data_IF_182984344206
#
_entry.id   IF_182984344206
#
_cell.length_a   1.000
_cell.length_b   1.000
_cell.length_c   1.000
_cell.angle_alpha   90.00
_cell.angle_beta   90.00
_cell.angle_gamma   90.00
#
_symmetry.space_group_name_H-M   'P 1'
#
loop_
_entity.id
_entity.type
_entity.pdbx_description
1 polymer ?
#
# COMPACT_ATOMS: atom_id res chain seq x y z
N UNK A 1 -4.20 -23.37 -10.79
CA UNK A 1 -4.48 -22.79 -11.75
C UNK A 1 -4.90 -21.07 -11.37
N UNK A 2 -3.62 -20.38 -11.31
CA UNK A 2 -3.84 -19.31 -10.77
C UNK A 2 -4.80 -18.69 -11.91
N UNK A 3 -6.05 -17.81 -11.37
CA UNK A 3 -6.26 -16.56 -12.23
C UNK A 3 -6.00 -15.20 -11.82
N UNK A 4 -5.31 -15.17 -12.51
CA UNK A 4 -4.41 -13.51 -13.59
C UNK A 4 -5.67 -12.94 -13.56
N UNK A 5 -6.45 -11.42 -12.82
CA UNK A 5 -7.20 -11.47 -12.75
C UNK A 5 -7.03 -10.14 -14.03
N UNK A 6 -7.48 -10.78 -15.15
CA UNK A 6 -7.64 -9.75 -16.01
C UNK A 6 -7.93 -8.35 -16.05
N UNK A 7 -7.07 -7.12 -15.84
CA UNK A 7 -7.59 -5.66 -15.65
C UNK A 7 -8.20 -5.41 -16.78
N UNK A 8 -9.78 -5.05 -17.03
CA UNK A 8 -10.04 -4.82 -18.02
C UNK A 8 -9.65 -3.30 -18.54
N UNK A 9 -9.48 -3.23 -19.66
CA UNK A 9 -9.12 -1.82 -20.72
C UNK A 9 -10.17 -0.98 -19.97
N UNK A 10 -11.20 -0.93 -19.35
CA UNK A 10 -12.08 0.15 -19.47
C UNK A 10 -12.05 0.27 -17.84
N UNK A 11 -11.72 -0.11 -16.84
CA UNK A 11 -10.83 -0.46 -15.76
C UNK A 11 -9.43 0.73 -15.49
N UNK A 12 -8.70 0.05 -16.05
CA UNK A 12 -7.42 0.72 -16.74
C UNK A 12 -7.57 2.03 -16.68
N UNK A 13 -8.07 2.49 -17.91
CA UNK A 13 -8.34 3.50 -18.73
C UNK A 13 -9.16 4.51 -17.53
N UNK A 14 -10.16 4.36 -16.44
CA UNK A 14 -10.94 4.85 -15.71
C UNK A 14 -10.13 5.04 -14.46
N UNK A 15 -9.19 4.37 -14.31
CA UNK A 15 -8.30 4.31 -13.31
C UNK A 15 -7.04 5.90 -13.68
N UNK A 16 -6.44 5.11 -14.71
CA UNK A 16 -5.97 6.11 -15.46
C UNK A 16 -6.56 7.75 -15.42
N UNK A 17 -7.65 8.47 -15.72
CA UNK A 17 -8.25 9.29 -15.66
C UNK A 17 -8.72 9.84 -14.49
N UNK A 18 -9.14 9.09 -13.46
CA UNK A 18 -9.05 9.52 -12.04
C UNK A 18 -7.87 10.31 -11.41
N UNK A 19 -7.01 9.36 -11.49
CA UNK A 19 -5.51 9.22 -11.15
C UNK A 19 -4.92 10.96 -12.19
N UNK A 20 -4.91 11.16 -13.15
CA UNK A 20 -5.13 12.23 -14.11
C UNK A 20 -5.56 13.43 -13.43
N UNK A 21 -6.61 13.62 -13.40
CA UNK A 21 -7.60 14.17 -12.78
C UNK A 21 -6.86 14.85 -11.02
N UNK A 22 -7.09 13.67 -10.13
CA UNK A 22 -6.37 13.96 -9.14
C UNK A 22 -5.28 14.35 -9.07
N UNK A 23 -3.89 13.96 -10.46
CA UNK A 23 -3.04 15.07 -9.95
C UNK A 23 -2.95 16.33 -10.70
N UNK A 24 -4.01 16.69 -11.34
CA UNK A 24 -3.79 18.08 -11.93
C UNK A 24 -4.56 19.14 -10.75
N UNK A 25 -5.62 18.47 -9.50
CA UNK A 25 -6.34 19.11 -8.86
C UNK A 25 -5.34 19.78 -7.70
N UNK A 26 -4.34 19.11 -7.65
CA UNK A 26 -3.38 19.20 -6.56
C UNK A 26 -1.86 19.98 -6.80
N UNK A 27 -1.80 21.11 -6.44
CA UNK A 27 -0.01 21.15 -6.30
C UNK A 27 0.20 20.98 -5.21
N UNK A 28 0.90 19.66 -5.60
CA UNK A 28 1.21 18.51 -4.67
C UNK A 28 2.95 18.69 -4.96
N UNK A 29 3.40 18.90 -4.44
CA UNK A 29 5.09 18.44 -3.58
C UNK A 29 5.57 17.12 -3.45
N UNK A 30 4.43 16.14 -2.99
CA UNK A 30 4.33 14.91 -2.80
C UNK A 30 3.38 14.10 -2.77
N UNK A 31 2.79 13.67 -4.09
CA UNK A 31 1.45 12.47 -4.00
C UNK A 31 2.01 11.23 -2.97
N UNK A 32 1.29 10.55 -2.02
CA UNK A 32 1.71 9.55 -1.24
C UNK A 32 0.62 8.71 -1.42
N UNK A 33 1.10 6.99 -1.17
CA UNK A 33 0.14 5.69 -1.57
C UNK A 33 -0.99 6.25 -0.67
N UNK A 34 -1.78 6.68 0.74
CA UNK A 34 -2.92 6.70 0.94
C UNK A 34 -3.80 7.56 0.35
N UNK A 35 -2.88 8.49 0.15
CA UNK A 35 -4.10 9.73 -0.44
C UNK A 35 -4.16 9.50 -1.92
N UNK A 36 -3.29 8.93 -2.93
CA UNK A 36 -4.06 8.16 -4.03
C UNK A 36 -4.96 7.36 -3.83
N UNK A 37 -5.02 6.26 -2.78
CA UNK A 37 -5.61 5.20 -2.63
C UNK A 37 -7.20 5.68 -2.21
N UNK A 38 -7.46 6.68 -0.89
CA UNK A 38 -7.85 7.61 -0.98
C UNK A 38 -8.92 8.59 -1.95
N UNK A 39 -8.05 8.47 -2.73
CA UNK A 39 -8.40 9.52 -3.99
C UNK A 39 -9.48 8.88 -5.14
N UNK A 40 -8.81 7.50 -5.16
CA UNK A 40 -9.59 6.43 -5.59
C UNK A 40 -10.47 6.08 -5.66
N UNK A 41 -10.74 5.63 -4.39
CA UNK A 41 -12.22 5.35 -3.45
C UNK A 41 -12.89 6.73 -3.43
N UNK A 42 -12.85 7.91 -3.80
CA UNK A 42 -14.04 8.68 -3.71
C UNK A 42 -14.21 8.96 -5.45
N UNK A 43 -13.44 8.78 -5.73
CA UNK A 43 -13.49 9.17 -7.41
C UNK A 43 -13.93 8.05 -8.65
N UNK A 44 -13.99 6.48 -7.76
CA UNK A 44 -14.90 5.80 -8.68
C UNK A 44 -15.74 5.14 -7.74
N UNK A 45 -16.76 4.74 -8.83
CA UNK A 45 -18.01 3.87 -8.18
C UNK A 45 -18.21 2.92 -9.01
N UNK A 46 -19.79 2.58 -8.07
CA UNK A 46 -19.67 1.12 -8.54
C UNK A 46 -20.39 1.06 -9.94
N UNK A 47 -20.57 1.87 -10.48
CA UNK A 47 -21.20 1.83 -12.17
C UNK A 47 -20.01 2.06 -13.02
N UNK A 48 -19.06 2.44 -12.57
CA UNK A 48 -17.74 2.67 -13.40
C UNK A 48 -17.42 0.85 -13.69
N UNK A 49 -17.39 -0.30 -13.09
CA UNK A 49 -17.37 -1.36 -13.53
C UNK A 49 -18.83 -2.58 -13.76
N UNK A 50 -18.50 -3.12 -14.46
CA UNK A 50 -19.73 -4.04 -15.60
C UNK A 50 -20.05 -5.18 -14.66
N UNK A 51 -19.40 -5.60 -13.49
CA UNK A 51 -19.28 -6.49 -12.05
C UNK A 51 -19.52 -5.70 -11.11
N UNK A 52 -20.32 -5.79 -10.44
CA UNK A 52 -20.63 -5.73 -8.75
C UNK A 52 -19.37 -6.49 -8.14
N UNK A 53 -19.13 -7.43 -8.11
CA UNK A 53 -18.22 -8.35 -7.90
C UNK A 53 -17.06 -8.22 -7.83
N UNK A 54 -16.51 -7.19 -9.35
CA UNK A 54 -15.25 -6.73 -9.42
C UNK A 54 -15.03 -5.07 -8.76
N UNK A 55 -16.36 -4.65 -8.44
CA UNK A 55 -15.92 -3.25 -7.51
C UNK A 55 -16.04 -3.59 -6.04
N UNK A 56 -16.80 -4.80 -5.75
CA UNK A 56 -16.57 -5.40 -4.47
C UNK A 56 -14.97 -5.29 -4.05
N UNK A 57 -14.68 -6.38 -4.98
CA UNK A 57 -12.71 -6.62 -4.79
C UNK A 57 -11.73 -5.66 -4.74
N UNK A 58 -12.26 -4.61 -5.88
CA UNK A 58 -11.49 -3.81 -6.28
C UNK A 58 -11.45 -2.41 -4.65
N UNK A 59 -12.98 -2.13 -4.53
CA UNK A 59 -12.64 -1.65 -3.04
C UNK A 59 -12.32 -2.19 -1.69
N UNK A 60 -12.24 -3.15 -1.52
CA UNK A 60 -11.87 -4.04 -0.50
C UNK A 60 -10.26 -4.51 -0.51
N UNK A 61 -9.51 -4.57 -1.68
CA UNK A 61 -8.29 -4.08 -2.03
C UNK A 61 -7.39 -2.16 -1.72
N UNK A 62 -8.50 -1.40 -2.25
CA UNK A 62 -8.34 0.05 -2.01
C UNK A 62 -8.04 0.02 -0.31
N UNK A 63 -8.95 -0.31 0.26
CA UNK A 63 -9.65 -0.37 1.91
C UNK A 63 -8.41 -0.87 2.67
N UNK A 64 -7.71 -2.11 2.25
CA UNK A 64 -6.74 -2.98 2.96
C UNK A 64 -5.31 -2.36 3.03
N UNK A 65 -5.05 -1.76 1.76
CA UNK A 65 -3.86 -0.91 1.20
C UNK A 65 -4.10 0.18 2.08
N UNK A 66 -5.01 1.23 2.94
CA UNK A 66 -5.05 2.09 3.65
C UNK A 66 -4.55 1.07 4.63
N UNK A 67 -5.17 0.12 5.21
CA UNK A 67 -5.34 -0.45 6.59
C UNK A 67 -4.13 -0.69 6.73
N UNK A 68 -3.60 -1.37 5.90
CA UNK A 68 -1.75 -1.88 5.99
C UNK A 68 -0.83 -0.53 6.39
N UNK A 69 -1.49 0.65 5.66
CA UNK A 69 -0.23 1.67 5.90
C UNK A 69 -0.58 2.70 7.28
N UNK A 70 -1.92 2.56 7.59
CA UNK A 70 -2.10 3.55 8.84
C UNK A 70 -2.36 2.60 9.87
N UNK A 71 -2.82 1.54 10.37
CA UNK A 71 -2.61 0.88 11.35
C UNK A 71 -0.61 0.15 11.28
N UNK A 72 0.04 0.26 10.89
CA UNK A 72 1.55 0.15 10.97
C UNK A 72 2.26 1.16 11.42
N UNK A 73 1.47 2.24 11.24
CA UNK A 73 1.78 4.00 11.76
C UNK A 73 1.20 4.53 12.56
N UNK A 74 -0.29 4.13 13.10
CA UNK A 74 -0.87 4.71 14.49
C UNK A 74 -0.55 3.68 16.09
N UNK A 75 0.50 4.73 16.62
CA UNK A 75 1.01 4.18 17.82
C UNK A 75 -0.05 3.80 19.12
N UNK A 76 -1.41 4.75 18.92
CA UNK A 76 -2.31 4.61 19.40
C UNK A 76 -3.46 3.78 19.44
N UNK A 77 -3.77 3.44 20.43
CA UNK A 77 -4.96 2.11 20.64
C UNK A 77 -5.82 2.63 19.75
N UNK A 78 -6.50 3.66 20.60
CA UNK A 78 -7.74 4.76 20.23
C UNK A 78 -7.93 4.75 18.62
N UNK A 79 -7.22 5.68 18.61
CA UNK A 79 -7.05 5.88 16.66
C UNK A 79 -6.69 4.64 15.93
N UNK A 80 -6.53 3.79 16.24
CA UNK A 80 -6.20 2.49 15.33
C UNK A 80 -7.18 1.85 15.59
N UNK A 81 -7.94 1.71 16.37
CA UNK A 81 -9.56 1.34 16.10
C UNK A 81 -10.63 2.37 15.51
N UNK A 82 -10.19 3.34 15.51
CA UNK A 82 -11.64 4.51 14.99
C UNK A 82 -10.99 3.94 13.22
N UNK A 83 -9.91 4.11 13.00
CA UNK A 83 -9.56 3.87 11.41
C UNK A 83 -9.63 2.78 11.01
N UNK A 84 -9.71 1.11 11.80
CA UNK A 84 -9.98 0.01 12.08
C UNK A 84 -11.48 0.17 11.60
N UNK A 85 -12.56 0.66 12.30
CA UNK A 85 -13.79 0.69 12.14
C UNK A 85 -14.31 1.19 11.12
N UNK A 86 -13.01 2.38 10.66
CA UNK A 86 -13.83 2.79 9.04
C UNK A 86 -13.61 2.11 8.02
N UNK A 87 -12.51 2.35 8.21
CA UNK A 87 -12.11 1.13 7.02
C UNK A 87 -13.00 -0.55 6.59
N UNK A 88 -13.79 -0.82 8.11
CA UNK A 88 -14.54 -2.02 8.02
C UNK A 88 -15.65 -1.89 7.66
N UNK A 89 -15.97 -0.05 7.57
CA UNK A 89 -17.38 -0.02 6.69
C UNK A 89 -17.20 0.38 5.46
N UNK A 90 -15.91 0.23 4.79
CA UNK A 90 -15.81 0.82 3.65
C UNK A 90 -15.76 -0.81 3.04
N UNK A 91 -14.60 -2.05 3.41
CA UNK A 91 -14.85 -3.01 2.77
C UNK A 91 -16.26 -3.87 3.25
N UNK A 92 -17.08 -3.63 4.05
CA UNK A 92 -18.71 -4.29 4.34
C UNK A 92 -18.93 -3.76 2.89
N UNK A 93 -19.80 -4.43 2.19
CA UNK A 93 -20.57 -4.23 0.86
C UNK A 93 -21.75 -3.43 0.83
N UNK A 94 -22.44 -4.33 1.95
CA UNK A 94 -23.91 -4.09 2.38
C UNK A 94 -23.67 -2.84 3.10
N UNK A 95 -22.92 -2.31 4.10
CA UNK A 95 -22.93 -1.05 5.11
C UNK A 95 -22.59 0.08 3.87
N UNK A 96 -21.45 -0.15 3.20
CA UNK A 96 -20.99 1.16 1.95
C UNK A 96 -22.19 1.09 1.24
N UNK A 97 -22.47 0.16 0.59
CA UNK A 97 -23.16 0.07 -0.86
C UNK A 97 -24.46 0.40 -0.87
N UNK A 98 -25.83 -0.28 0.15
CA UNK A 98 -26.62 -0.20 0.46
C UNK A 98 -27.53 0.61 1.62
N UNK A 99 -26.62 0.34 2.98
CA UNK A 99 -27.03 1.44 3.59
C UNK A 99 -26.65 2.95 3.87
N UNK A 100 -25.46 2.50 3.39
CA UNK A 100 -24.95 4.13 3.50
C UNK A 100 -25.37 5.10 2.30
N UNK A 101 -26.06 6.40 2.55
CA UNK A 101 -25.76 7.71 1.67
C UNK A 101 -24.25 8.37 0.96
N UNK A 102 -24.61 8.83 0.20
CA UNK A 102 -23.16 9.33 -0.42
C UNK A 102 -22.68 9.88 0.43
N UNK A 103 -23.70 11.16 1.00
CA UNK A 103 -23.03 11.66 2.21
C UNK A 103 -22.32 11.07 3.11
N UNK A 104 -23.12 10.28 3.85
CA UNK A 104 -22.36 9.46 5.04
C UNK A 104 -21.16 8.97 4.25
N UNK A 105 -21.00 8.14 3.17
CA UNK A 105 -20.04 7.85 2.64
C UNK A 105 -18.44 8.90 2.23
N UNK A 106 -18.99 9.97 2.33
CA UNK A 106 -18.17 11.18 1.87
C UNK A 106 -17.66 11.77 3.47
N UNK A 107 -18.66 11.63 3.97
CA UNK A 107 -17.65 11.95 5.61
C UNK A 107 -16.80 10.67 6.57
N UNK A 108 -17.32 9.53 5.92
CA UNK A 108 -16.29 8.55 6.65
C UNK A 108 -14.73 9.21 5.50
N UNK A 109 -14.74 9.16 4.13
CA UNK A 109 -13.61 9.22 3.71
C UNK A 109 -12.83 9.89 4.11
N UNK A 110 -13.58 11.41 4.10
CA UNK A 110 -13.23 12.80 5.11
C UNK A 110 -12.59 12.49 6.56
N UNK A 111 -13.21 11.61 7.46
CA UNK A 111 -12.23 11.45 8.81
C UNK A 111 -11.11 10.60 8.28
N UNK A 112 -11.24 9.35 7.33
CA UNK A 112 -10.07 8.75 6.83
C UNK A 112 -9.10 9.60 6.62
N UNK A 113 -9.01 11.14 5.70
CA UNK A 113 -8.56 11.92 4.92
C UNK A 113 -7.51 12.48 6.05
N UNK A 114 -8.09 13.04 7.48
CA UNK A 114 -7.66 13.94 8.71
C UNK A 114 -6.68 13.09 9.17
N UNK A 115 -6.80 11.54 8.85
CA UNK A 115 -5.57 10.96 9.62
C UNK A 115 -4.81 10.75 8.75
N UNK A 116 -4.64 10.82 6.94
CA UNK A 116 -4.02 10.57 6.17
C UNK A 116 -2.67 11.89 6.45
N UNK A 117 -3.76 13.36 6.91
CA UNK A 117 -2.99 14.43 6.22
C UNK A 117 -2.25 14.58 7.86
N UNK A 118 -2.74 14.46 8.80
CA UNK A 118 -1.61 14.19 10.61
C UNK A 118 -0.74 13.65 10.04
N UNK A 119 -0.48 12.52 9.24
CA UNK A 119 0.38 11.23 8.60
C UNK A 119 1.60 12.37 8.03
N UNK A 120 0.87 12.48 7.10
CA UNK A 120 1.53 13.34 5.73
C UNK A 120 2.53 14.59 6.44
N UNK A 121 1.92 15.02 7.05
CA UNK A 121 2.78 16.63 7.71
C UNK A 121 3.58 16.62 8.83
N UNK A 122 3.36 14.95 9.52
CA UNK A 122 4.60 14.85 10.27
C UNK A 122 6.07 14.71 9.64
N UNK A 123 6.74 15.51 10.67
CA UNK A 123 8.25 15.35 10.10
C UNK A 123 8.93 13.98 10.52
N UNK A 124 9.65 13.36 9.70
CA UNK A 124 10.46 11.99 10.05
C UNK A 124 11.23 11.93 11.21
N UNK A 125 10.28 11.14 12.03
CA UNK A 125 11.28 11.08 13.71
C UNK A 125 12.44 11.01 13.66
N UNK A 126 13.38 10.88 12.30
CA UNK A 126 15.18 10.55 12.64
C UNK A 126 16.07 11.78 11.80
N UNK A 127 14.93 12.86 11.15
CA UNK A 127 15.98 13.97 10.67
C UNK A 127 16.29 13.54 9.48
N UNK A 128 16.07 12.74 8.83
CA UNK A 128 16.56 12.43 7.01
C UNK A 128 16.13 13.88 6.32
N UNK A 129 17.03 14.50 5.51
CA UNK A 129 16.34 15.43 4.89
C UNK A 129 15.70 15.17 3.67
N UNK A 130 14.77 15.30 2.97
CA UNK A 130 13.70 14.53 2.08
C UNK A 130 12.53 13.26 2.58
N UNK A 131 12.82 12.79 3.65
CA UNK A 131 12.03 11.86 3.96
C UNK A 131 10.51 12.43 4.66
N UNK A 132 9.58 12.22 4.56
CA UNK A 132 8.34 12.43 5.00
C UNK A 132 8.14 11.22 6.15
N UNK A 133 7.22 11.43 7.16
CA UNK A 133 7.01 10.49 8.19
C UNK A 133 6.31 8.94 7.59
N UNK A 134 5.63 9.08 6.96
CA UNK A 134 5.38 7.30 6.05
C UNK A 134 6.75 7.42 5.37
N UNK A 135 7.99 7.55 5.08
CA UNK A 135 8.89 6.31 5.02
C UNK A 135 9.27 6.08 6.54
N UNK A 136 9.04 6.63 7.48
CA UNK A 136 9.74 6.17 8.99
C UNK A 136 8.28 5.17 9.39
N UNK A 137 7.12 5.11 9.11
CA UNK A 137 6.06 4.59 9.55
C UNK A 137 5.19 3.53 8.58
N UNK A 138 5.63 3.64 7.19
CA UNK A 138 5.45 2.34 6.51
C UNK A 138 6.71 1.76 6.30
N UNK A 139 7.78 2.03 7.58
CA UNK A 139 8.97 0.83 7.09
C UNK A 139 8.42 -0.58 7.34
N UNK A 140 7.40 -0.96 8.47
CA UNK A 140 6.92 -2.29 8.86
C UNK A 140 6.83 -2.79 7.10
N UNK A 141 5.71 -1.81 6.07
CA UNK A 141 5.44 -2.33 4.91
C UNK A 141 6.71 -2.60 4.10
N UNK A 142 7.71 -1.67 3.78
CA UNK A 142 9.12 -1.49 2.80
C UNK A 142 9.51 -2.53 3.46
N UNK A 143 10.13 -3.19 4.86
CA UNK A 143 10.79 -4.10 5.61
C UNK A 143 10.25 -5.50 4.79
N UNK A 144 8.58 -6.10 5.20
CA UNK A 144 7.92 -6.87 4.64
C UNK A 144 8.38 -7.32 3.21
N UNK A 145 7.94 -6.31 2.27
CA UNK A 145 8.57 -6.47 0.72
C UNK A 145 9.94 -6.51 0.49
N UNK A 146 10.79 -5.99 1.29
CA UNK A 146 11.89 -6.46 1.09
C UNK A 146 12.20 -7.90 1.63
N UNK A 147 11.61 -8.14 2.83
CA UNK A 147 11.92 -9.78 3.36
C UNK A 147 11.13 -10.41 2.36
N UNK A 148 10.25 -10.19 1.21
CA UNK A 148 9.42 -10.84 0.37
C UNK A 148 10.34 -11.21 -0.78
N UNK A 149 11.00 -10.16 -1.30
CA UNK A 149 12.42 -9.76 -2.45
C UNK A 149 13.04 -11.02 -2.21
N UNK A 150 13.81 -11.03 -0.72
CA UNK A 150 14.56 -12.00 -0.37
C UNK A 150 14.25 -13.44 -0.63
N UNK A 151 13.04 -13.42 0.25
CA UNK A 151 12.43 -14.85 0.05
C UNK A 151 12.32 -15.26 -1.60
N UNK A 152 12.12 -14.51 -2.51
CA UNK A 152 12.24 -15.06 -4.16
C UNK A 152 13.50 -15.08 -4.84
N UNK A 153 14.08 -14.89 -3.91
CA UNK A 153 15.81 -15.11 -4.19
C UNK A 153 16.01 -16.97 -4.34
N UNK A 154 15.29 -17.72 -2.93
CA UNK A 154 15.61 -18.51 -2.75
C UNK A 154 14.40 -19.35 -3.20
N UNK A 155 13.19 -18.70 -3.46
CA UNK A 155 12.39 -19.38 -4.45
C UNK A 155 12.91 -20.09 -5.94
N UNK A 156 13.65 -18.48 -6.40
CA UNK A 156 14.12 -19.08 -7.97
C UNK A 156 15.13 -20.20 -7.76
N UNK A 157 16.29 -19.92 -7.01
CA UNK A 157 17.44 -21.24 -6.93
C UNK A 157 16.86 -22.41 -6.96
N UNK A 158 17.00 -23.30 -7.45
CA UNK A 158 16.93 -24.82 -7.39
C UNK A 158 18.91 -25.71 -6.66
N UNK A 159 18.29 -26.28 -5.82
CA UNK A 159 19.17 -26.88 -4.79
C UNK A 159 20.37 -27.50 -5.95
N UNK A 160 21.35 -26.79 -5.77
CA UNK A 160 22.48 -26.74 -6.59
C UNK A 160 23.01 -25.78 -7.38
N UNK A 161 22.08 -24.60 -8.21
CA UNK A 161 22.52 -23.47 -8.24
C UNK A 161 23.72 -22.58 -7.76
N UNK A 162 24.36 -21.77 -8.65
CA UNK A 162 25.69 -21.45 -8.39
C UNK A 162 25.65 -19.91 -7.99
N UNK A 163 26.61 -20.00 -7.06
CA UNK A 163 26.45 -18.76 -6.02
C UNK A 163 26.79 -17.53 -6.88
N UNK A 164 27.23 -17.27 -8.02
CA UNK A 164 27.25 -16.57 -9.00
C UNK A 164 25.48 -15.84 -9.47
N UNK A 165 24.76 -16.88 -9.69
CA UNK A 165 23.21 -16.16 -10.37
C UNK A 165 22.83 -15.94 -9.18
N UNK A 166 22.82 -15.96 -8.02
CA UNK A 166 22.54 -15.45 -6.49
C UNK A 166 22.49 -14.15 -6.74
N UNK A 167 24.12 -13.95 -6.84
CA UNK A 167 24.70 -12.42 -6.57
C UNK A 167 23.86 -11.77 -7.56
N UNK A 168 23.80 -11.96 -8.80
CA UNK A 168 23.17 -11.28 -9.97
C UNK A 168 21.67 -10.96 -9.35
N UNK A 169 21.06 -11.97 -8.96
CA UNK A 169 19.25 -11.35 -8.15
C UNK A 169 19.84 -10.54 -7.40
N UNK A 170 20.76 -10.88 -6.16
CA UNK A 170 21.05 -9.96 -5.36
C UNK A 170 21.46 -8.28 -5.66
N UNK A 171 21.93 -8.41 -6.63
CA UNK A 171 22.45 -7.03 -7.28
C UNK A 171 20.97 -6.40 -7.59
N UNK A 172 19.93 -7.38 -8.47
CA UNK A 172 18.72 -6.68 -8.65
C UNK A 172 17.48 -5.74 -7.62
N UNK A 173 18.13 -7.01 -6.48
CA UNK A 173 16.95 -6.89 -5.10
C UNK A 173 17.80 -5.22 -4.69
N UNK A 174 19.05 -5.24 -4.24
CA UNK A 174 19.53 -4.22 -4.17
C UNK A 174 19.81 -2.90 -4.79
N UNK A 175 18.64 -2.68 -6.03
CA UNK A 175 18.60 -1.35 -6.45
C UNK A 175 17.26 -0.94 -5.79
N UNK A 176 16.13 -1.67 -5.19
CA UNK A 176 15.52 -1.22 -4.41
C UNK A 176 15.37 -0.17 -3.21
N UNK A 177 16.82 -0.82 -2.80
CA UNK A 177 17.52 -0.13 -1.21
C UNK A 177 16.66 1.22 -1.18
N UNK A 178 17.41 2.44 -1.65
CA UNK A 178 16.87 3.84 -1.83
C UNK A 178 15.05 3.87 -1.83
N UNK A 179 14.48 3.37 -2.35
CA UNK A 179 12.85 3.56 -2.50
C UNK A 179 12.86 2.72 -1.26
N UNK A 180 13.06 1.83 -0.39
CA UNK A 180 12.50 0.87 0.39
C UNK A 180 13.06 1.13 2.21
N UNK A 181 13.97 2.55 1.81
CA UNK A 181 15.07 2.72 3.10
C UNK A 181 15.75 1.89 3.43
N UNK A 182 16.11 0.99 2.94
CA UNK A 182 17.51 -0.18 2.89
C UNK A 182 18.32 0.45 3.08
N UNK A 183 19.01 0.13 4.27
CA UNK A 183 20.71 0.06 4.21
C UNK A 183 21.46 -1.38 4.33
N UNK A 184 22.74 -1.16 4.39
CA UNK A 184 23.37 -2.76 4.37
C UNK A 184 23.40 -3.25 5.81
N UNK A 185 23.09 -2.74 6.91
CA UNK A 185 23.29 -2.99 8.36
C UNK A 185 21.51 -4.04 8.13
N UNK A 186 20.39 -3.27 8.13
CA UNK A 186 19.65 -3.54 8.04
C UNK A 186 18.77 -5.15 6.86
N UNK A 187 20.07 -4.94 5.56
CA UNK A 187 19.90 -5.90 5.13
C UNK A 187 20.33 -7.20 5.52
N UNK A 188 21.73 -6.97 5.63
CA UNK A 188 22.28 -7.97 6.28
C UNK A 188 21.14 -8.95 7.56
N UNK A 189 20.86 -7.74 8.71
CA UNK A 189 19.79 -8.75 9.66
C UNK A 189 18.07 -9.74 8.99
N UNK A 190 17.91 -8.73 7.61
CA UNK A 190 16.73 -9.43 7.12
C UNK A 190 17.30 -10.45 6.44
N UNK A 191 18.31 -10.44 5.53
CA UNK A 191 19.02 -11.38 4.63
C UNK A 191 18.97 -12.49 6.03
N UNK A 192 19.96 -12.41 6.83
CA UNK A 192 20.43 -13.62 7.99
C UNK A 192 18.83 -14.09 8.27
N UNK A 193 18.13 -13.37 8.76
CA UNK A 193 16.85 -13.83 9.09
C UNK A 193 15.83 -14.73 8.21
N UNK A 194 15.68 -14.45 7.13
CA UNK A 194 15.46 -15.23 5.77
C UNK A 194 15.98 -16.34 5.70
N UNK A 195 17.50 -16.49 5.27
CA UNK A 195 18.58 -17.41 5.29
C UNK A 195 17.54 -18.77 6.66
N UNK A 196 17.96 -18.09 8.18
CA UNK A 196 17.76 -18.93 9.07
C UNK A 196 16.36 -19.45 8.65
N UNK A 197 15.17 -19.15 8.52
CA UNK A 197 14.08 -19.35 7.71
C UNK A 197 14.04 -20.42 6.94
N UNK A 198 15.01 -20.61 6.20
CA UNK A 198 15.32 -21.62 4.81
C UNK A 198 15.61 -22.90 5.15
N UNK A 199 16.22 -23.03 6.42
CA UNK A 199 16.73 -24.35 7.20
C UNK A 199 16.17 -25.14 8.36
#
# INVERSE_FOLDING_TARGET
MCLVHQISEAIDLCTRQKLAQFASTKTCEQLDIPQISLGLLNGIIKSDFLYEKSYTQWKKRQANILEELLCSTINSTAEHQTIGSLLAKVKNSTEWDVIMSPSERFEVLLAIREVVLVFSSTPAQYGVSGETYYWTAGYHLNIRLYEKLLFGLFDVLEEGQLIEEADEILKLIKLTWSTLGINEKLHNALFGWVLFQQV
#
